data_IF_815047339866
#
_entry.id   IF_815047339866
#
_cell.length_a   1.000
_cell.length_b   1.000
_cell.length_c   1.000
_cell.angle_alpha   90.00
_cell.angle_beta   90.00
_cell.angle_gamma   90.00
#
_symmetry.space_group_name_H-M   'P 1'
#
loop_
_entity.id
_entity.type
_entity.pdbx_description
1 polymer ?
#
# COMPACT_ATOMS: atom_id res chain seq x y z
N UNK A 1 0.07 -1.07 -9.56
CA UNK A 1 0.94 -0.96 -8.42
C UNK A 1 -0.20 -1.03 -7.31
N UNK A 2 0.58 -1.91 -6.41
CA UNK A 2 -0.07 -1.91 -5.05
C UNK A 2 1.12 -1.24 -4.25
N UNK A 3 1.00 -0.62 -3.66
CA UNK A 3 1.88 0.50 -2.44
C UNK A 3 1.53 -0.50 -0.63
N UNK A 4 2.44 -0.84 -0.04
CA UNK A 4 1.94 -1.11 1.06
C UNK A 4 2.52 -0.22 2.43
N UNK A 5 0.95 0.28 3.32
CA UNK A 5 1.29 1.34 3.85
C UNK A 5 1.54 0.46 5.58
N UNK A 6 2.78 0.73 6.34
CA UNK A 6 3.18 -0.64 7.29
C UNK A 6 2.55 -0.28 8.37
N UNK A 7 2.39 1.23 8.88
CA UNK A 7 2.03 1.30 10.20
C UNK A 7 1.56 2.55 10.68
N UNK A 8 1.19 3.56 9.55
CA UNK A 8 0.75 5.40 9.91
C UNK A 8 1.03 5.56 11.33
N UNK A 9 0.10 6.59 11.17
CA UNK A 9 0.20 7.59 12.73
C UNK A 9 -0.36 6.45 14.09
N UNK A 10 -0.21 5.00 13.79
CA UNK A 10 -1.01 4.35 14.96
C UNK A 10 0.22 4.35 15.61
N UNK A 11 -0.49 4.29 17.41
CA UNK A 11 0.43 4.09 18.16
C UNK A 11 0.26 3.29 19.19
N UNK A 12 1.02 2.99 20.39
CA UNK A 12 1.37 1.71 21.25
C UNK A 12 0.15 0.57 21.43
N UNK A 13 -1.21 0.92 21.19
CA UNK A 13 -2.25 0.32 21.36
C UNK A 13 -2.36 -1.00 20.66
N UNK A 14 -2.13 -0.50 19.20
CA UNK A 14 -2.01 -1.63 17.94
C UNK A 14 -0.34 -2.14 17.99
N UNK A 15 0.22 -2.18 18.87
CA UNK A 15 1.68 -2.86 18.75
C UNK A 15 1.94 -4.27 18.55
N UNK A 16 0.56 -5.04 18.73
CA UNK A 16 0.64 -6.33 18.57
C UNK A 16 0.53 -6.85 17.21
N UNK A 17 0.35 -6.24 16.43
CA UNK A 17 0.51 -6.39 14.50
C UNK A 17 0.86 -5.18 14.05
N UNK A 18 1.00 -3.84 14.81
CA UNK A 18 1.57 -2.75 13.66
C UNK A 18 2.93 -2.52 13.86
N UNK A 19 3.94 -2.77 12.77
CA UNK A 19 5.68 -2.60 13.28
C UNK A 19 5.59 -1.64 13.91
N UNK A 20 6.61 -1.25 14.92
CA UNK A 20 7.47 -0.16 15.67
C UNK A 20 8.35 0.32 15.94
N UNK A 21 9.48 -0.55 15.58
CA UNK A 21 10.54 -0.60 15.22
C UNK A 21 11.51 -0.82 13.80
N UNK A 22 12.59 -0.68 14.13
CA UNK A 22 13.40 -0.58 12.44
C UNK A 22 13.34 -2.33 11.81
N UNK A 23 13.61 -2.99 12.79
CA UNK A 23 13.40 -4.46 12.45
C UNK A 23 12.13 -5.01 12.19
N UNK A 24 11.12 -4.59 13.06
CA UNK A 24 9.55 -4.90 13.03
C UNK A 24 8.95 -4.63 11.15
N UNK A 25 9.39 -3.44 11.02
CA UNK A 25 9.34 -2.29 10.04
C UNK A 25 9.65 -3.54 8.90
N UNK A 26 11.20 -3.23 8.96
CA UNK A 26 11.60 -4.22 7.32
C UNK A 26 11.29 -5.61 7.41
N UNK A 27 11.02 -6.07 9.06
CA UNK A 27 10.66 -7.90 8.50
C UNK A 27 8.67 -7.85 7.73
N UNK A 28 7.98 -6.34 8.30
CA UNK A 28 6.88 -6.65 7.96
C UNK A 28 6.66 -5.89 6.12
N UNK A 29 7.44 -5.36 6.17
CA UNK A 29 7.88 -4.80 4.54
C UNK A 29 8.20 -6.18 3.61
N UNK A 30 9.15 -7.08 4.09
CA UNK A 30 9.94 -8.50 3.53
C UNK A 30 8.38 -9.30 3.35
N UNK A 31 7.78 -9.37 4.05
CA UNK A 31 6.41 -9.99 4.15
C UNK A 31 5.62 -9.74 3.35
N UNK A 32 5.09 -8.12 2.94
CA UNK A 32 4.28 -7.38 2.46
C UNK A 32 4.73 -7.76 0.40
N UNK A 33 5.74 -7.48 0.60
CA UNK A 33 6.69 -7.56 -0.75
C UNK A 33 6.86 -9.06 -1.56
N UNK A 34 7.15 -10.37 -0.58
CA UNK A 34 6.38 -11.74 -0.65
C UNK A 34 5.09 -11.84 -1.28
N UNK A 35 4.16 -10.73 -0.53
CA UNK A 35 2.99 -11.26 -0.95
C UNK A 35 2.24 -10.26 -1.97
N UNK A 36 3.19 -9.38 -3.20
CA UNK A 36 3.14 -8.70 -4.21
C UNK A 36 3.06 -7.59 -4.32
N UNK A 37 3.34 -6.74 -2.77
CA UNK A 37 3.48 -4.97 -2.55
C UNK A 37 4.67 -5.01 -3.46
N UNK A 38 4.58 -3.96 -3.92
CA UNK A 38 5.72 -3.41 -5.37
C UNK A 38 6.28 -1.39 -4.72
N UNK A 39 5.72 -1.48 -3.60
CA UNK A 39 6.18 0.00 -2.99
C UNK A 39 5.38 -0.09 -1.41
N UNK A 40 6.30 0.81 -1.08
CA UNK A 40 6.41 1.01 0.45
C UNK A 40 6.13 2.26 1.19
N UNK A 41 5.65 2.39 2.24
CA UNK A 41 4.91 3.89 2.53
C UNK A 41 5.34 3.29 4.44
N UNK A 42 5.94 4.12 4.90
CA UNK A 42 6.22 3.67 6.50
C UNK A 42 6.89 5.21 7.15
N UNK A 43 5.69 4.90 8.31
CA UNK A 43 6.09 5.99 9.28
C UNK A 43 7.21 5.76 10.60
N UNK A 44 8.57 6.55 10.28
CA UNK A 44 9.65 6.05 10.77
C UNK A 44 9.37 6.69 12.55
N UNK A 45 9.61 5.97 13.56
CA UNK A 45 9.05 6.05 15.23
C UNK A 45 10.14 5.90 16.04
N UNK A 46 9.79 7.01 17.19
CA UNK A 46 10.56 6.77 17.93
C UNK A 46 10.56 5.88 18.88
N UNK A 47 11.60 5.37 19.90
CA UNK A 47 11.36 3.87 20.75
C UNK A 47 10.39 3.98 21.37
N UNK A 48 9.74 5.26 21.83
CA UNK A 48 8.52 5.56 22.20
C UNK A 48 7.10 5.54 21.45
N UNK A 49 7.17 4.88 20.48
CA UNK A 49 6.07 4.91 19.14
C UNK A 49 5.25 6.28 18.14
N UNK A 50 6.03 7.02 18.78
CA UNK A 50 5.51 8.41 18.34
C UNK A 50 6.56 8.86 16.73
N UNK A 51 5.41 9.13 15.97
CA UNK A 51 6.29 9.56 14.28
C UNK A 51 7.19 10.63 14.87
N UNK A 52 8.56 10.24 13.71
CA UNK A 52 9.37 11.61 13.82
C UNK A 52 10.00 11.73 12.56
N UNK A 53 10.33 12.68 12.35
CA UNK A 53 11.50 12.75 10.66
C UNK A 53 12.54 13.20 11.00
N UNK A 54 13.34 13.20 12.47
CA UNK A 54 14.90 12.98 12.77
C UNK A 54 15.82 12.08 12.07
N UNK A 55 16.25 12.51 11.16
CA UNK A 55 17.41 11.88 10.88
C UNK A 55 17.93 10.78 10.97
N UNK A 56 18.49 10.82 12.49
CA UNK A 56 18.77 9.56 13.87
C UNK A 56 17.67 8.33 13.52
N UNK A 57 16.39 8.57 13.12
CA UNK A 57 15.35 7.24 13.25
C UNK A 57 15.36 7.40 12.01
N UNK A 58 15.01 8.16 10.52
CA UNK A 58 14.70 7.54 9.28
C UNK A 58 15.80 7.14 8.43
N UNK A 59 17.07 7.25 8.78
CA UNK A 59 18.39 6.39 8.19
C UNK A 59 17.93 4.94 8.51
N UNK A 60 18.22 5.03 9.79
CA UNK A 60 18.39 3.08 10.44
C UNK A 60 17.03 2.67 9.70
N UNK A 61 15.89 3.31 9.50
CA UNK A 61 14.51 2.46 9.26
C UNK A 61 14.57 2.17 7.52
N UNK A 62 15.39 3.25 6.91
CA UNK A 62 15.25 2.93 5.90
C UNK A 62 16.40 1.89 5.37
N UNK A 63 17.45 1.93 6.29
CA UNK A 63 18.38 0.89 5.94
C UNK A 63 18.01 -0.07 6.73
N UNK A 64 16.95 -0.51 7.54
CA UNK A 64 16.83 -1.78 7.95
C UNK A 64 15.64 -2.69 6.73
N UNK A 65 15.13 -1.39 6.08
CA UNK A 65 14.11 -2.32 5.04
C UNK A 65 14.64 -2.36 3.78
N UNK A 66 15.53 -1.37 3.37
CA UNK A 66 16.75 -1.92 2.30
C UNK A 66 17.12 -2.81 2.21
N UNK A 67 17.72 -3.48 3.39
CA UNK A 67 18.54 -4.65 3.48
C UNK A 67 17.35 -5.88 3.16
N UNK A 68 16.02 -5.72 3.03
CA UNK A 68 15.41 -7.25 3.00
C UNK A 68 14.69 -6.83 2.08
N UNK A 69 14.83 -6.18 1.09
CA UNK A 69 13.63 -5.61 -0.24
C UNK A 69 14.19 -4.82 -1.00
N UNK A 70 13.78 -4.68 -2.34
CA UNK A 70 14.52 -4.20 -3.55
C UNK A 70 13.23 -3.32 -4.24
N UNK A 71 12.37 -2.54 -3.49
CA UNK A 71 11.38 -2.24 -4.09
C UNK A 71 11.41 -0.56 -2.99
N UNK A 72 10.81 0.78 -4.15
CA UNK A 72 11.25 1.64 -3.28
C UNK A 72 10.33 2.11 -1.86
N UNK A 73 10.60 2.85 -1.35
CA UNK A 73 10.21 2.79 0.14
C UNK A 73 10.53 4.59 0.19
N UNK A 74 9.35 4.50 0.76
CA UNK A 74 8.50 6.49 0.59
C UNK A 74 8.28 6.03 2.41
N UNK A 75 8.63 7.70 2.66
CA UNK A 75 8.35 7.75 4.28
C UNK A 75 7.14 9.09 4.20
N UNK A 76 6.78 9.07 5.64
CA UNK A 76 5.58 9.95 5.82
C UNK A 76 6.29 11.65 5.86
N UNK A 77 5.13 12.99 5.62
CA UNK A 77 6.32 13.95 6.50
C UNK A 77 4.94 14.38 6.75
N UNK A 78 4.11 14.48 7.66
CA UNK A 78 2.83 14.71 7.76
C UNK A 78 3.04 15.72 8.95
N UNK A 79 2.04 16.44 9.31
CA UNK A 79 2.34 17.47 10.10
C UNK A 79 2.05 17.00 11.67
N UNK A 80 1.22 15.91 12.05
CA UNK A 80 1.62 15.11 13.36
C UNK A 80 3.19 14.95 13.68
N UNK A 81 3.81 14.66 12.97
CA UNK A 81 5.38 13.89 13.33
C UNK A 81 5.72 15.25 13.30
N UNK A 82 5.62 16.80 12.89
CA UNK A 82 6.68 18.05 13.34
C UNK A 82 5.65 18.83 12.89
N UNK A 83 5.07 19.35 13.55
CA UNK A 83 4.15 20.64 13.52
C UNK A 83 4.35 21.66 12.52
N UNK A 84 5.73 22.15 13.16
CA UNK A 84 5.78 23.67 12.57
C UNK A 84 6.33 23.25 11.24
N UNK A 85 5.91 24.06 10.48
CA UNK A 85 6.18 23.92 8.70
C UNK A 85 7.70 23.98 8.20
N UNK A 86 8.67 24.95 9.34
CA UNK A 86 9.97 25.46 8.89
C UNK A 86 10.67 24.21 9.19
N UNK A 87 10.43 23.62 11.05
CA UNK A 87 10.89 22.43 11.11
C UNK A 87 10.95 21.04 10.68
N UNK A 88 9.86 20.90 9.57
CA UNK A 88 9.56 20.19 9.07
C UNK A 88 10.35 20.19 7.55
N UNK A 89 10.61 21.12 7.15
CA UNK A 89 11.60 21.46 6.17
C UNK A 89 12.89 21.52 6.74
N UNK A 90 13.31 21.57 7.41
CA UNK A 90 14.87 21.74 8.16
C UNK A 90 15.05 19.62 8.59
N UNK A 91 13.87 19.45 8.83
CA UNK A 91 14.24 17.75 8.93
C UNK A 91 14.00 17.34 7.77
N UNK A 92 13.64 17.71 6.74
CA UNK A 92 13.90 17.24 5.15
C UNK A 92 15.50 17.13 4.71
N UNK A 93 16.10 18.64 4.97
CA UNK A 93 16.68 18.90 4.42
C UNK A 93 17.97 18.39 5.48
N UNK A 94 17.90 18.01 6.58
CA UNK A 94 18.82 17.12 7.23
C UNK A 94 19.33 15.53 7.26
N UNK A 95 18.40 14.88 6.60
CA UNK A 95 18.32 13.46 6.26
C UNK A 95 19.79 12.80 5.70
N UNK A 96 20.27 12.20 5.90
CA UNK A 96 21.49 11.41 5.38
C UNK A 96 21.18 10.72 4.88
N UNK A 97 20.64 9.41 4.83
CA UNK A 97 19.56 8.49 4.05
C UNK A 97 18.78 9.06 3.36
N UNK A 98 18.13 9.05 2.26
CA UNK A 98 17.14 9.55 1.52
C UNK A 98 16.39 8.44 1.31
N UNK A 99 14.93 8.80 1.42
CA UNK A 99 13.80 7.69 1.26
C UNK A 99 13.89 8.12 -0.51
N UNK A 100 12.87 6.88 -0.96
CA UNK A 100 12.25 6.87 -2.67
C UNK A 100 11.68 8.10 -2.90
N UNK A 101 10.83 8.35 -1.78
CA UNK A 101 9.92 8.91 -2.29
C UNK A 101 9.01 9.66 -0.89
N UNK A 102 8.40 10.45 -0.36
CA UNK A 102 7.62 11.24 0.57
C UNK A 102 6.33 11.42 0.35
N UNK A 103 5.69 11.55 1.40
CA UNK A 103 4.06 12.29 1.18
C UNK A 103 3.96 13.24 1.92
N UNK A 104 3.46 14.46 1.44
CA UNK A 104 3.05 15.60 1.84
C UNK A 104 1.41 15.95 1.65
N UNK A 105 1.15 16.48 2.54
CA UNK A 105 -0.32 16.24 2.51
C UNK A 105 -0.72 17.91 2.38
N UNK A 106 -1.25 18.22 1.38
CA UNK A 106 -1.56 19.59 0.86
C UNK A 106 -2.49 19.99 0.93
N UNK A 107 -3.60 20.03 2.50
CA UNK A 107 -4.25 20.76 2.99
C UNK A 107 -3.57 21.18 4.25
N UNK A 108 -2.14 20.83 4.13
CA UNK A 108 -1.27 21.29 5.94
C UNK A 108 -0.61 22.42 5.65
N UNK A 109 -0.07 23.04 6.39
CA UNK A 109 0.52 24.69 6.53
C UNK A 109 1.75 24.20 5.99
N UNK A 110 2.37 25.21 5.32
CA UNK A 110 3.52 24.35 4.82
C UNK A 110 3.85 23.17 3.71
N UNK A 111 2.86 23.31 2.94
CA UNK A 111 2.87 21.79 2.11
C UNK A 111 3.78 21.77 0.42
N UNK A 112 3.94 23.39 0.13
CA UNK A 112 4.65 23.49 -0.81
C UNK A 112 5.85 23.80 -0.30
N UNK A 113 6.23 24.32 0.25
CA UNK A 113 7.77 24.34 0.84
C UNK A 113 8.25 22.67 0.96
N UNK A 114 7.84 22.12 2.11
CA UNK A 114 7.87 20.77 1.90
C UNK A 114 8.46 19.30 0.91
N UNK A 115 7.51 20.23 0.16
CA UNK A 115 7.16 19.50 -1.41
C UNK A 115 8.73 20.01 -2.20
N UNK A 116 8.68 21.40 -2.23
CA UNK A 116 9.69 22.03 -2.84
C UNK A 116 11.41 21.06 -1.74
N UNK A 117 11.41 21.41 -0.57
CA UNK A 117 12.86 20.70 -0.26
C UNK A 117 12.39 19.58 -0.20
N UNK A 118 11.88 18.76 -0.71
CA UNK A 118 11.77 17.06 -0.92
C UNK A 118 12.58 17.32 -2.36
N UNK A 119 12.01 17.90 -3.53
CA UNK A 119 12.15 17.79 -4.88
C UNK A 119 14.08 18.22 -5.14
N UNK A 120 14.24 19.02 -4.68
CA UNK A 120 15.57 19.97 -4.64
C UNK A 120 16.67 18.78 -3.99
N UNK A 121 15.63 17.44 -3.44
CA UNK A 121 16.83 16.41 -3.11
C UNK A 121 16.62 15.22 -3.64
N UNK A 122 16.24 15.40 -4.77
CA UNK A 122 16.01 14.36 -5.76
C UNK A 122 15.09 13.53 -5.36
N UNK A 123 14.48 13.46 -4.20
CA UNK A 123 13.21 12.68 -3.58
C UNK A 123 11.65 13.12 -4.43
N UNK A 124 11.30 11.78 -4.48
CA UNK A 124 9.85 11.94 -5.44
C UNK A 124 8.65 12.55 -4.29
N UNK A 125 7.89 12.85 -4.65
CA UNK A 125 6.71 13.46 -3.59
C UNK A 125 5.09 12.72 -4.52
N UNK A 126 5.03 11.91 -3.12
CA UNK A 126 3.35 11.95 -3.16
C UNK A 126 2.59 12.80 -2.69
N UNK A 127 1.87 13.69 -3.49
CA UNK A 127 0.80 14.45 -2.77
C UNK A 127 -0.21 14.26 -2.19
N UNK A 128 -0.91 14.09 -1.20
CA UNK A 128 -1.63 13.67 -0.43
C UNK A 128 -2.39 14.57 -0.39
N UNK A 129 -3.55 14.74 -0.77
CA UNK A 129 -4.91 14.96 -1.05
C UNK A 129 -6.05 14.68 -0.17
N UNK A 130 -6.37 15.12 0.73
CA UNK A 130 -7.60 14.36 1.55
C UNK A 130 -9.11 14.66 1.32
N UNK A 131 -9.92 13.36 1.10
CA UNK A 131 -11.48 14.34 1.02
C UNK A 131 -12.21 15.16 1.51
N UNK A 132 -12.22 16.00 1.71
CA UNK A 132 -13.59 16.82 2.91
C UNK A 132 -12.39 17.69 2.92
N UNK A 133 -11.30 18.54 2.36
CA UNK A 133 -9.97 19.23 2.50
C UNK A 133 -10.12 19.99 1.39
N UNK A 134 -9.72 21.16 1.88
CA UNK A 134 -9.29 21.89 0.31
C UNK A 134 -8.22 21.86 -0.63
N UNK A 135 -7.20 20.64 0.30
CA UNK A 135 -6.20 19.96 -0.43
C UNK A 135 -5.90 19.91 -2.41
N UNK A 136 -7.25 19.67 -2.67
CA UNK A 136 -7.35 19.38 -4.34
C UNK A 136 -7.66 20.42 -4.88
N UNK A 137 -7.81 21.49 -4.35
CA UNK A 137 -8.18 23.07 -4.79
C UNK A 137 -6.66 23.71 -4.88
N UNK A 138 -5.88 23.15 -3.77
CA UNK A 138 -4.71 23.92 -3.93
C UNK A 138 -3.32 23.38 -4.31
N UNK A 139 -3.58 21.94 -4.26
CA UNK A 139 -3.03 21.46 -5.33
C UNK A 139 -3.30 21.76 -6.88
N UNK A 140 -4.59 21.81 -7.42
CA UNK A 140 -4.59 22.37 -8.73
C UNK A 140 -3.90 23.55 -9.03
N UNK A 141 -4.16 24.16 -8.22
CA UNK A 141 -3.40 25.68 -8.38
C UNK A 141 -1.80 25.62 -7.92
N UNK A 142 -0.74 25.00 -7.74
CA UNK A 142 0.18 24.86 -7.30
C UNK A 142 1.26 24.26 -8.52
N UNK A 143 2.10 25.23 -8.69
CA UNK A 143 3.11 24.90 -9.45
C UNK A 143 3.90 23.81 -9.77
N UNK A 144 4.08 23.20 -7.81
CA UNK A 144 4.75 21.56 -7.99
C UNK A 144 3.95 20.62 -8.83
N UNK A 145 2.29 21.09 -8.78
CA UNK A 145 1.88 19.93 -9.26
C UNK A 145 2.11 19.10 -10.58
N UNK A 146 2.64 19.78 -11.75
CA UNK A 146 2.97 18.68 -12.46
C UNK A 146 4.91 17.84 -12.54
N UNK A 147 5.24 18.53 -11.19
CA UNK A 147 6.43 17.91 -10.52
C UNK A 147 6.13 17.25 -9.63
N UNK A 148 5.26 16.53 -8.88
CA UNK A 148 5.23 15.55 -8.07
C UNK A 148 5.38 13.96 -8.70
N UNK A 149 5.64 13.17 -7.79
CA UNK A 149 6.16 11.51 -8.35
C UNK A 149 4.78 11.12 -9.19
N UNK A 150 3.68 11.03 -8.01
CA UNK A 150 1.99 11.15 -8.05
C UNK A 150 1.08 11.31 -7.14
N UNK A 151 -0.53 11.68 -6.98
CA UNK A 151 -1.21 11.96 -6.48
C UNK A 151 -1.84 10.90 -5.72
N UNK A 152 -1.64 11.05 -4.66
CA UNK A 152 -2.01 10.12 -3.51
C UNK A 152 -3.91 10.65 -3.09
N UNK A 153 -4.76 10.25 -3.82
CA UNK A 153 -6.36 10.47 -3.13
C UNK A 153 -6.31 10.05 -2.23
N UNK A 154 -6.66 10.63 -1.30
CA UNK A 154 -6.90 9.66 0.18
C UNK A 154 -8.45 9.80 0.54
N UNK A 155 -9.35 8.82 0.43
CA UNK A 155 -10.28 9.18 1.01
C UNK A 155 -10.84 8.91 2.84
N UNK A 156 -11.32 9.57 3.14
CA UNK A 156 -11.10 10.00 4.73
C UNK A 156 -12.44 9.60 5.54
N UNK A 157 -13.36 8.73 4.17
CA UNK A 157 -14.63 9.05 4.55
C UNK A 157 -14.61 7.21 4.96
N UNK A 158 -15.08 6.57 6.36
CA UNK A 158 -14.92 5.95 6.86
C UNK A 158 -15.96 4.79 7.18
N UNK A 159 -17.15 5.30 6.30
CA UNK A 159 -18.05 4.25 5.85
C UNK A 159 -17.76 3.63 4.32
N UNK A 160 -18.06 2.07 4.53
CA UNK A 160 -18.65 1.55 3.61
C UNK A 160 -19.36 2.23 2.40
N UNK A 161 -20.29 2.42 3.08
CA UNK A 161 -21.63 2.66 1.96
C UNK A 161 -21.61 4.13 1.37
N UNK A 162 -20.52 5.35 2.08
CA UNK A 162 -20.24 6.83 1.45
C UNK A 162 -18.65 6.85 0.71
N UNK A 163 -17.83 5.68 1.41
CA UNK A 163 -16.54 6.12 0.97
C UNK A 163 -16.99 6.10 -0.60
N UNK A 164 -17.55 5.54 -1.37
CA UNK A 164 -17.37 5.04 -2.98
C UNK A 164 -17.68 6.59 -3.52
N UNK A 165 -18.63 7.55 -3.07
CA UNK A 165 -19.10 8.57 -3.64
C UNK A 165 -18.00 9.56 -2.74
N UNK A 166 -17.20 9.54 -1.73
CA UNK A 166 -16.48 10.60 -1.59
C UNK A 166 -15.22 10.26 -2.20
N UNK A 167 -14.59 9.35 -3.00
CA UNK A 167 -13.86 8.90 -3.73
C UNK A 167 -13.98 9.20 -4.86
N UNK A 168 -15.15 9.12 -5.61
CA UNK A 168 -15.78 9.85 -7.16
C UNK A 168 -15.75 11.26 -6.90
N UNK A 169 -15.78 12.29 -5.92
CA UNK A 169 -15.89 13.86 -5.83
C UNK A 169 -14.21 13.84 -5.63
N UNK A 170 -13.92 13.52 -5.08
CA UNK A 170 -12.35 13.43 -4.86
C UNK A 170 -11.56 13.82 -6.17
N UNK A 171 -12.31 12.33 -6.95
CA UNK A 171 -11.79 12.60 -8.17
C UNK A 171 -11.77 13.66 -9.53
N UNK A 172 -13.17 13.86 -9.20
CA UNK A 172 -13.59 14.95 -10.08
C UNK A 172 -12.39 16.26 -9.41
N UNK A 173 -12.71 16.72 -8.73
CA UNK A 173 -12.27 17.77 -8.06
C UNK A 173 -10.55 17.52 -8.26
N UNK A 174 -9.98 16.73 -8.46
CA UNK A 174 -8.67 16.70 -8.70
C UNK A 174 -8.51 17.01 -10.54
N UNK A 175 -9.37 16.60 -11.15
CA UNK A 175 -9.38 16.56 -12.82
C UNK A 175 -7.86 15.55 -12.89
N UNK A 176 -7.75 15.96 -14.24
CA UNK A 176 -6.19 15.50 -14.98
C UNK A 176 -5.28 16.25 -15.30
N UNK A 177 -5.77 18.02 -15.41
CA UNK A 177 -4.67 18.21 -15.54
C UNK A 177 -3.12 18.55 -15.27
N UNK A 178 -3.24 18.07 -13.75
CA UNK A 178 -1.61 17.61 -13.18
C UNK A 178 -0.65 16.74 -14.02
N UNK A 179 -1.22 16.36 -14.96
CA UNK A 179 -0.20 15.08 -15.86
C UNK A 179 0.65 13.70 -14.83
N UNK A 180 -0.12 13.56 -13.61
CA UNK A 180 0.68 12.38 -12.66
C UNK A 180 -0.48 11.28 -12.69
N UNK A 181 0.57 10.10 -12.53
CA UNK A 181 -0.52 9.01 -12.28
C UNK A 181 -0.83 9.16 -10.95
N UNK A 182 -2.58 8.54 -10.45
CA UNK A 182 -2.82 8.89 -9.10
C UNK A 182 -2.80 7.34 -8.62
N UNK A 183 -2.86 7.08 -7.73
CA UNK A 183 -3.36 6.36 -6.09
C UNK A 183 -4.05 6.52 -5.56
N UNK A 184 -4.95 5.79 -5.44
CA UNK A 184 -6.49 5.88 -4.69
C UNK A 184 -6.40 4.78 -3.68
N UNK A 185 -6.84 5.04 -2.64
CA UNK A 185 -7.12 4.32 -1.29
C UNK A 185 -8.14 5.37 -0.42
N UNK A 186 -8.78 4.30 0.87
CA UNK A 186 -9.39 4.55 1.51
C UNK A 186 -8.94 4.30 2.96
N UNK A 187 -10.05 4.23 4.72
CA UNK A 187 -9.28 4.20 5.51
C UNK A 187 -10.35 3.63 5.94
N UNK A 188 -10.13 2.84 6.94
CA UNK A 188 -10.93 1.96 8.28
C UNK A 188 -11.95 1.41 7.06
N UNK A 189 -13.53 1.70 7.48
CA UNK A 189 -14.29 0.69 6.94
C UNK A 189 -14.28 1.25 5.20
N UNK A 190 -13.72 2.29 5.18
CA UNK A 190 -14.09 2.65 3.81
C UNK A 190 -13.04 1.62 2.71
N UNK A 191 -11.79 1.41 3.49
CA UNK A 191 -10.47 1.03 2.77
C UNK A 191 -10.89 -0.31 1.73
N UNK A 192 -11.40 -1.13 1.71
CA UNK A 192 -11.94 -2.19 0.78
C UNK A 192 -12.84 -1.86 -0.33
N UNK A 193 -13.89 -1.02 -0.08
CA UNK A 193 -14.77 -0.42 -0.99
C UNK A 193 -14.13 0.34 -1.71
N UNK A 194 -13.19 1.40 -1.58
CA UNK A 194 -12.04 2.58 -2.09
C UNK A 194 -11.21 1.68 -2.91
N UNK A 195 -10.46 0.33 -2.17
CA UNK A 195 -9.35 -0.56 -3.33
C UNK A 195 -10.19 -0.95 -4.38
N UNK A 196 -11.22 -1.57 -4.19
CA UNK A 196 -12.23 -2.04 -5.27
C UNK A 196 -12.34 -1.03 -6.59
N UNK A 197 -12.83 0.08 -5.81
CA UNK A 197 -12.97 0.94 -6.96
C UNK A 197 -11.99 1.54 -7.53
N UNK A 198 -10.53 1.54 -6.80
CA UNK A 198 -9.35 1.69 -7.40
C UNK A 198 -9.37 0.63 -8.50
N UNK A 199 -9.51 -0.86 -8.73
CA UNK A 199 -9.43 -1.56 -9.76
C UNK A 199 -9.65 -1.60 -10.79
N UNK A 200 -11.75 -1.72 -9.98
CA UNK A 200 -12.62 -1.11 -11.34
C UNK A 200 -11.63 -0.08 -12.12
N UNK A 201 -11.12 1.09 -12.02
CA UNK A 201 -10.64 2.56 -12.52
C UNK A 201 -9.01 2.43 -13.03
N UNK A 202 -8.80 1.24 -12.86
CA UNK A 202 -7.50 0.99 -13.46
C UNK A 202 -6.17 1.73 -12.42
N UNK A 203 -6.48 2.42 -11.43
CA UNK A 203 -5.70 2.90 -10.54
C UNK A 203 -4.80 2.56 -9.94
N UNK A 204 -3.23 3.45 -9.11
CA UNK A 204 -2.62 2.57 -8.67
C UNK A 204 -3.59 2.37 -7.30
N UNK A 205 -2.84 1.38 -5.97
CA UNK A 205 -3.63 1.70 -4.59
C UNK A 205 -2.64 0.87 -3.81
N UNK A 206 -3.54 1.62 -2.59
CA UNK A 206 -2.59 1.36 -1.03
C UNK A 206 -3.21 0.23 -0.09
N UNK A 207 -2.66 -0.58 0.57
CA UNK A 207 -3.26 -0.90 1.66
C UNK A 207 -2.55 -1.43 2.65
N UNK A 208 -2.46 -1.32 3.94
CA UNK A 208 -1.47 -2.27 5.08
C UNK A 208 -2.49 -1.69 6.49
N UNK A 209 -1.72 -1.81 7.52
CA UNK A 209 -1.75 -1.55 8.95
C UNK A 209 -2.15 0.02 9.03
N UNK A 210 -1.78 0.59 8.71
CA UNK A 210 -2.07 1.93 8.67
C UNK A 210 -3.60 2.17 8.10
N UNK A 211 -4.18 1.59 6.87
CA UNK A 211 -5.24 2.49 6.47
C UNK A 211 -6.42 1.20 6.98
N UNK A 212 -5.99 0.08 7.38
CA UNK A 212 -7.36 -0.72 8.28
C UNK A 212 -6.48 -1.85 9.07
N UNK A 213 -7.44 -2.12 10.01
CA UNK A 213 -6.79 -3.15 10.73
C UNK A 213 -8.01 -4.49 10.61
N UNK A 214 -8.65 -4.45 9.45
CA UNK A 214 -9.61 -5.65 9.40
C UNK A 214 -9.62 -5.82 8.00
N UNK A 215 -10.02 -7.46 7.72
CA UNK A 215 -9.94 -8.13 6.95
C UNK A 215 -11.46 -7.74 5.92
N UNK A 216 -11.50 -7.61 5.06
CA UNK A 216 -13.39 -7.63 4.17
C UNK A 216 -14.19 -8.32 4.16
N UNK A 217 -13.61 -9.77 5.04
CA UNK A 217 -14.55 -10.22 5.98
C UNK A 217 -15.20 -9.99 7.92
N UNK A 218 -14.87 -8.53 7.96
CA UNK A 218 -14.68 -7.98 9.26
C UNK A 218 -13.42 -8.88 10.50
N UNK A 219 -13.09 -9.26 9.68
CA UNK A 219 -11.91 -10.57 11.08
C UNK A 219 -10.75 -9.74 11.04
N UNK A 220 -9.58 -9.36 12.07
CA UNK A 220 -8.53 -8.77 12.09
C UNK A 220 -7.80 -9.27 11.63
N UNK A 221 -6.91 -8.33 10.66
CA UNK A 221 -5.79 -8.66 10.12
C UNK A 221 -4.57 -8.63 11.01
N UNK A 222 -3.56 -10.04 10.82
CA UNK A 222 -2.59 -10.15 11.43
C UNK A 222 -1.31 -9.93 10.94
N UNK A 223 -1.40 -9.25 9.53
CA UNK A 223 0.22 -9.01 9.34
C UNK A 223 -0.40 -7.89 7.94
N UNK A 224 0.62 -7.17 7.61
CA UNK A 224 1.01 -6.23 6.17
C UNK A 224 0.82 -7.07 4.91
N UNK A 225 1.32 -8.43 5.19
CA UNK A 225 1.40 -9.57 3.96
C UNK A 225 0.17 -9.86 3.79
N UNK A 226 -0.96 -10.42 4.81
CA UNK A 226 -2.32 -10.79 4.73
C UNK A 226 -3.08 -9.68 4.20
N UNK A 227 -2.92 -8.36 4.53
CA UNK A 227 -3.77 -7.30 3.61
C UNK A 227 -3.04 -6.64 2.47
N UNK A 228 -1.72 -7.18 1.73
CA UNK A 228 -1.67 -6.83 0.71
C UNK A 228 -2.19 -8.30 -0.26
N UNK A 229 -2.21 -9.32 0.26
CA UNK A 229 -2.51 -10.53 -0.43
C UNK A 229 -3.87 -10.75 -0.66
N UNK A 230 -4.69 -10.09 0.20
CA UNK A 230 -6.13 -9.93 0.18
C UNK A 230 -6.72 -8.65 -0.79
N UNK A 231 -5.61 -7.72 -0.32
CA UNK A 231 -5.68 -6.30 -1.30
C UNK A 231 -5.66 -6.95 -3.02
N UNK A 232 -4.65 -7.51 -3.22
CA UNK A 232 -4.13 -8.14 -4.80
C UNK A 232 -5.76 -9.10 -5.13
N UNK A 233 -6.36 -9.57 -4.30
CA UNK A 233 -7.71 -10.63 -4.80
C UNK A 233 -8.66 -9.57 -5.02
N UNK A 234 -8.60 -8.30 -4.12
CA UNK A 234 -9.84 -7.61 -3.91
C UNK A 234 -9.68 -6.54 -5.03
N UNK A 235 -8.97 -5.99 -6.03
CA UNK A 235 -8.53 -5.16 -6.30
C UNK A 235 -8.47 -5.87 -8.34
N UNK A 236 -8.73 -7.33 -8.12
CA UNK A 236 -8.99 -8.17 -9.22
C UNK A 236 -7.54 -7.92 -9.75
N UNK A 237 -6.79 -8.22 -9.44
CA UNK A 237 -5.52 -8.86 -9.79
C UNK A 237 -5.14 -10.31 -10.40
N UNK A 238 -4.98 -10.87 -11.31
CA UNK A 238 -4.69 -12.19 -11.88
C UNK A 238 -3.00 -12.21 -12.08
N UNK A 239 -2.45 -13.40 -11.23
CA UNK A 239 -1.18 -13.65 -12.13
C UNK A 239 -0.91 -13.74 -13.34
N UNK A 240 -0.22 -13.35 -13.92
CA UNK A 240 0.11 -13.65 -14.83
C UNK A 240 0.35 -15.38 -15.39
N UNK A 241 0.11 -15.79 -16.13
CA UNK A 241 -0.25 -17.30 -16.21
C UNK A 241 -1.82 -18.04 -15.45
N UNK A 242 -2.40 -17.48 -15.11
CA UNK A 242 -3.77 -18.15 -14.42
C UNK A 242 -4.99 -18.02 -15.61
N UNK A 243 -4.55 -17.80 -16.73
CA UNK A 243 -5.62 -17.37 -17.94
C UNK A 243 -6.02 -18.77 -18.35
N UNK A 244 -7.47 -18.95 -17.95
CA UNK A 244 -7.75 -20.43 -18.37
C UNK A 244 -7.49 -20.38 -19.39
N UNK A 245 -7.22 -21.84 -20.13
CA UNK A 245 -6.84 -22.17 -21.87
C UNK A 245 -8.17 -22.31 -21.83
N UNK A 246 -8.79 -21.55 -22.40
CA UNK A 246 -9.96 -21.63 -23.09
C UNK A 246 -10.07 -21.82 -24.90
N UNK A 247 -9.87 -23.14 -24.83
CA UNK A 247 -9.54 -23.46 -26.13
C UNK A 247 -8.36 -25.45 -26.42
N UNK A 248 -8.39 -26.03 -24.92
CA UNK A 248 -7.82 -27.16 -25.05
C UNK A 248 -8.93 -28.34 -25.22
N UNK A 249 -8.69 -28.41 -26.58
CA UNK A 249 -9.87 -29.57 -27.15
C UNK A 249 -10.22 -31.05 -26.20
N UNK A 250 -10.94 -31.31 -25.65
CA UNK A 250 -11.71 -32.37 -25.03
C UNK A 250 -10.69 -33.78 -25.24
N UNK A 251 -9.76 -34.16 -24.41
CA UNK A 251 -8.77 -35.07 -24.89
C UNK A 251 -10.14 -36.62 -24.87
N UNK A 252 -9.98 -37.40 -26.03
CA UNK A 252 -11.04 -38.46 -27.00
C UNK A 252 -11.00 -39.37 -25.38
N UNK A 253 -12.14 -39.73 -24.89
CA UNK A 253 -12.55 -41.11 -24.29
C UNK A 253 -11.80 -42.07 -24.56
N UNK A 254 -11.51 -42.66 -23.52
CA UNK A 254 -10.99 -44.31 -24.52
C UNK A 254 -11.98 -45.25 -24.03
N UNK A 255 -11.77 -46.12 -25.48
CA UNK A 255 -12.68 -46.69 -25.88
C UNK A 255 -13.08 -48.22 -25.25
N UNK A 256 -14.43 -48.15 -24.60
CA UNK A 256 -15.23 -49.27 -23.63
C UNK A 256 -14.58 -50.77 -24.32
N UNK A 257 -13.74 -51.29 -23.73
CA UNK A 257 -13.70 -52.46 -24.67
C UNK A 257 -12.98 -54.02 -23.39
N UNK A 258 -13.79 -54.64 -22.97
CA UNK A 258 -13.45 -56.39 -23.08
C UNK A 258 -13.05 -56.55 -21.63
N UNK A 259 -13.99 -57.13 -20.95
CA UNK A 259 -14.09 -58.18 -19.88
C UNK A 259 -12.97 -58.85 -20.21
N UNK A 260 -11.83 -59.38 -19.69
CA UNK A 260 -11.28 -60.28 -19.62
C UNK A 260 -11.18 -61.13 -18.63
N UNK A 261 -12.02 -62.74 -18.14
CA UNK A 261 -12.00 -63.13 -17.34
C UNK A 261 -10.91 -63.78 -16.31
N UNK A 262 -11.00 -63.94 -15.15
CA UNK A 262 -9.85 -64.74 -14.88
C UNK A 262 -9.64 -66.31 -14.75
N UNK A 263 -8.88 -66.87 -14.51
CA UNK A 263 -8.34 -68.40 -14.16
C UNK A 263 -8.01 -68.28 -12.22
N UNK A 264 -8.85 -68.75 -12.02
CA UNK A 264 -8.77 -69.24 -10.38
C UNK A 264 -7.47 -70.50 -10.52
N UNK A 265 -6.24 -70.54 -9.38
CA UNK A 265 -5.50 -71.35 -9.74
C UNK A 265 -5.58 -71.50 -8.10
N UNK A 266 -5.65 -72.43 -7.19
CA UNK A 266 -5.57 -73.01 -5.67
C UNK A 266 -4.73 -73.97 -5.61
N UNK A 267 -3.72 -73.58 -4.13
CA UNK A 267 -2.88 -74.49 -3.85
C UNK A 267 -1.93 -74.24 -3.09
N UNK A 268 -1.45 -74.33 -2.21
CA UNK A 268 -1.09 -75.42 -0.88
C UNK A 268 -0.72 -74.56 -0.25
N UNK A 269 -0.66 -75.08 0.97
CA UNK A 269 0.20 -75.28 2.68
C UNK A 269 1.29 -75.83 2.39
N UNK A 270 2.14 -75.08 3.27
CA UNK A 270 2.89 -75.95 4.45
C UNK A 270 4.20 -74.51 4.66
N UNK A 271 4.57 -74.66 5.65
CA UNK A 271 5.27 -74.79 7.06
C UNK A 271 5.47 -73.49 7.70
#
# INVERSE_FOLDING_TARGET
MVQVCLNGARGSADRAVVPMSPEAMAQSAAEAVAAGATDIHVHPKTPCGRDTLSPKVVAPTLDAIRARVGVPVGVTTGAWAERVPAARVARVRSWTVLPDHASVNWHEPGAEEVAAALLDRGIGVEAGIWSGTDGAARFTTSPLAPRVLRVLAEVMDTSPETAQESARSLLAGLGTRHGRPVLLHGMEGGAWTVLRLAGRLGLATRIGLEDTLALPDGSRATSNGQLVAEGLVQYGWSPPGTGACTGCPEAPSPPAGSIARSPSRSGRRSR
#
